data_IF_319714150151
#
_entry.id   IF_319714150151
#
_cell.length_a   1.000
_cell.length_b   1.000
_cell.length_c   1.000
_cell.angle_alpha   90.00
_cell.angle_beta   90.00
_cell.angle_gamma   90.00
#
_symmetry.space_group_name_H-M   'P 1'
#
loop_
_entity.id
_entity.type
_entity.pdbx_description
1 polymer ?
#
# COMPACT_ATOMS: atom_id res chain seq x y z
N UNK A 1 18.70 -4.13 5.07
CA UNK A 1 18.74 -2.72 5.28
C UNK A 1 16.99 -2.20 4.79
N UNK A 2 16.18 -1.99 5.86
CA UNK A 2 15.03 -1.48 5.32
C UNK A 2 14.67 -1.08 3.99
N UNK A 3 13.99 -0.65 3.19
CA UNK A 3 13.83 0.12 1.76
C UNK A 3 13.25 1.15 2.09
N UNK A 4 12.50 1.71 3.47
CA UNK A 4 11.84 2.33 4.14
C UNK A 4 12.86 3.28 4.85
N UNK A 5 12.27 4.99 5.68
CA UNK A 5 13.26 5.47 6.41
C UNK A 5 12.88 5.67 7.71
N UNK A 6 11.98 4.64 8.29
CA UNK A 6 11.14 5.03 9.57
C UNK A 6 12.23 4.27 10.63
N UNK A 7 13.03 5.40 11.67
CA UNK A 7 13.77 4.39 12.87
C UNK A 7 12.77 3.15 13.48
N UNK A 8 14.11 2.10 13.61
CA UNK A 8 13.68 0.80 14.27
C UNK A 8 13.80 1.45 15.37
N UNK A 9 12.43 0.86 16.21
CA UNK A 9 12.53 1.09 17.54
C UNK A 9 12.13 -0.68 18.37
N UNK A 10 12.34 -0.53 19.69
CA UNK A 10 12.19 -1.70 20.45
C UNK A 10 11.04 -0.99 20.36
N UNK A 11 9.60 -2.25 20.39
CA UNK A 11 8.22 -2.58 20.94
C UNK A 11 7.22 -3.19 20.01
N UNK A 12 5.93 -3.01 20.44
CA UNK A 12 4.83 -3.82 19.50
C UNK A 12 4.80 -3.85 17.68
N UNK A 13 5.64 -2.27 17.79
CA UNK A 13 5.11 -1.45 16.71
C UNK A 13 6.67 -1.26 16.23
N UNK A 14 7.61 -2.01 15.78
CA UNK A 14 9.03 -1.36 15.40
C UNK A 14 9.49 -0.07 14.50
N UNK A 15 8.34 0.09 13.87
CA UNK A 15 7.57 1.67 12.55
C UNK A 15 6.39 1.61 13.06
N UNK A 16 6.41 2.75 14.34
CA UNK A 16 5.01 2.69 14.55
C UNK A 16 4.02 4.12 13.40
N UNK A 17 4.77 4.82 12.23
CA UNK A 17 3.86 5.85 11.43
C UNK A 17 4.06 4.35 10.49
N UNK A 18 4.93 4.04 9.58
CA UNK A 18 4.82 3.05 8.43
C UNK A 18 3.27 2.33 9.02
N UNK A 19 3.58 0.98 10.29
CA UNK A 19 2.62 -0.04 11.02
C UNK A 19 0.99 0.88 11.21
N UNK A 20 0.94 2.09 11.42
CA UNK A 20 -0.19 2.71 11.44
C UNK A 20 -0.80 3.51 10.14
N UNK A 21 0.05 3.82 9.51
CA UNK A 21 -0.71 4.00 7.92
C UNK A 21 -0.99 2.80 6.84
N UNK A 22 0.03 1.59 7.22
CA UNK A 22 -0.86 0.33 5.90
C UNK A 22 -2.14 0.24 7.00
N UNK A 23 -3.12 0.61 7.76
CA UNK A 23 -4.19 0.37 7.91
C UNK A 23 -5.01 1.17 6.86
N UNK A 24 -5.01 1.73 5.59
CA UNK A 24 -5.31 2.93 4.94
C UNK A 24 -5.66 1.53 3.83
N UNK A 25 -4.81 0.41 3.86
CA UNK A 25 -5.43 -0.47 2.82
C UNK A 25 -6.65 -1.50 3.71
N UNK A 26 -6.23 -1.86 4.45
CA UNK A 26 -7.92 -1.95 5.13
C UNK A 26 -9.20 -1.36 4.71
N UNK A 27 -9.09 -0.04 5.12
CA UNK A 27 -10.31 0.97 5.00
C UNK A 27 -10.51 0.96 3.55
N UNK A 28 -9.35 1.05 2.17
CA UNK A 28 -9.81 0.91 0.93
C UNK A 28 -10.35 -0.96 0.81
N UNK A 29 -10.26 -1.66 1.44
CA UNK A 29 -10.97 -2.84 1.17
C UNK A 29 -12.47 -2.87 1.65
N UNK A 30 -12.59 -2.10 2.91
CA UNK A 30 -14.04 -1.61 3.19
C UNK A 30 -14.69 -1.13 2.38
N UNK A 31 -14.03 0.19 1.58
CA UNK A 31 -14.66 0.44 0.91
C UNK A 31 -14.67 -0.04 -0.70
N UNK A 32 -13.79 -0.88 -1.40
CA UNK A 32 -14.02 -1.47 -2.41
C UNK A 32 -15.06 -2.98 -2.41
N UNK A 33 -15.21 -3.18 -0.95
CA UNK A 33 -15.52 -4.82 -0.75
C UNK A 33 -16.80 -5.57 -1.65
N UNK A 34 -18.02 -4.43 -1.29
CA UNK A 34 -19.51 -4.64 -1.95
C UNK A 34 -19.51 -5.00 -3.83
N UNK A 35 -18.36 -3.62 -4.49
CA UNK A 35 -17.65 -3.76 -5.68
C UNK A 35 -17.11 -4.62 -6.60
N UNK A 36 -16.12 -5.41 -5.83
CA UNK A 36 -14.81 -6.23 -6.16
C UNK A 36 -14.83 -6.77 -4.73
N UNK A 37 -15.20 -7.66 -4.59
CA UNK A 37 -14.64 -8.81 -3.21
C UNK A 37 -13.50 -9.14 -3.72
N UNK A 38 -12.76 -10.08 -4.60
CA UNK A 38 -11.41 -10.43 -4.71
C UNK A 38 -10.21 -9.61 -4.55
N UNK A 39 -10.84 -8.24 -5.01
CA UNK A 39 -10.10 -7.01 -5.00
C UNK A 39 -9.70 -6.58 -3.34
N UNK A 40 -10.91 -6.44 -2.82
CA UNK A 40 -10.92 -6.20 -1.28
C UNK A 40 -10.02 -7.61 -0.13
N UNK A 41 -10.13 -8.74 -0.62
CA UNK A 41 -9.84 -9.58 -0.27
C UNK A 41 -7.82 -9.88 -0.13
N UNK A 42 -7.63 -8.72 -1.60
CA UNK A 42 -5.77 -8.38 -1.84
C UNK A 42 -5.83 -7.67 -0.85
N UNK A 43 -7.06 -6.38 -0.88
CA UNK A 43 -6.45 -5.05 -0.07
C UNK A 43 -6.03 -5.84 1.63
N UNK A 44 -6.78 -6.49 1.88
CA UNK A 44 -6.41 -6.90 3.51
C UNK A 44 -5.36 -7.60 3.28
N UNK A 45 -5.15 -8.67 2.83
CA UNK A 45 -3.33 -9.52 2.55
C UNK A 45 -2.61 -8.62 2.38
N UNK A 46 -2.73 -7.45 1.75
CA UNK A 46 -1.24 -6.55 1.75
C UNK A 46 -1.49 -5.65 2.78
N UNK A 47 -2.77 -5.27 3.46
CA UNK A 47 -2.99 -4.27 4.73
C UNK A 47 -1.91 -4.98 6.15
N UNK A 48 -2.93 -6.83 6.18
CA UNK A 48 -1.86 -7.01 6.96
C UNK A 48 -0.60 -7.58 6.94
N UNK A 49 -0.02 -8.02 5.74
CA UNK A 49 1.24 -8.19 5.56
C UNK A 49 2.00 -7.04 5.80
N UNK A 50 1.61 -5.81 5.54
CA UNK A 50 2.33 -4.08 5.90
C UNK A 50 2.27 -4.10 7.10
N UNK A 51 1.20 -4.10 7.58
CA UNK A 51 0.79 -4.03 9.12
C UNK A 51 2.14 -5.07 9.82
N UNK A 52 1.96 -5.79 9.47
CA UNK A 52 3.23 -6.82 10.33
C UNK A 52 4.72 -6.88 9.66
N UNK A 53 4.85 -6.38 8.51
CA UNK A 53 6.16 -6.28 8.42
C UNK A 53 6.68 -4.90 9.11
N UNK A 54 6.19 -3.81 8.92
CA UNK A 54 6.75 -2.69 9.97
C UNK A 54 6.20 -3.13 11.21
N UNK A 55 5.65 -3.93 12.06
CA UNK A 55 5.01 -3.90 13.72
C UNK A 55 6.47 -5.18 13.62
N UNK A 56 6.24 -6.34 13.12
CA UNK A 56 7.52 -7.55 13.23
C UNK A 56 8.04 -8.51 12.13
N UNK A 57 9.05 -7.61 11.52
CA UNK A 57 9.59 -7.99 10.64
C UNK A 57 9.88 -9.28 10.23
N UNK A 58 8.88 -10.38 9.51
CA UNK A 58 9.69 -11.81 9.31
C UNK A 58 9.52 -11.93 7.57
N UNK A 59 9.85 -13.10 7.11
CA UNK A 59 10.06 -13.47 6.07
C UNK A 59 8.70 -13.45 5.10
N UNK A 60 7.83 -14.53 6.17
CA UNK A 60 6.45 -14.48 5.93
C UNK A 60 5.19 -13.23 5.68
N UNK A 61 5.60 -12.19 6.65
CA UNK A 61 5.32 -10.69 6.44
C UNK A 61 5.28 -10.34 5.74
N UNK A 62 6.89 -10.41 4.52
CA UNK A 62 7.16 -9.59 3.93
C UNK A 62 6.75 -10.31 2.72
N UNK A 63 6.56 -11.54 2.73
CA UNK A 63 5.69 -12.63 1.06
C UNK A 63 4.80 -12.09 1.04
N UNK A 64 3.88 -12.18 2.35
CA UNK A 64 2.25 -11.90 2.48
C UNK A 64 1.75 -10.30 1.69
N UNK A 65 2.74 -9.16 2.10
CA UNK A 65 3.16 -7.61 1.62
C UNK A 65 2.94 -8.52 0.19
N UNK A 66 3.81 -8.95 -0.19
CA UNK A 66 4.18 -8.57 -2.06
C UNK A 66 3.18 -9.66 -2.64
N UNK A 67 2.67 -10.38 -2.30
CA UNK A 67 1.75 -11.08 -2.74
C UNK A 67 0.03 -10.34 -2.46
N UNK A 68 0.22 -10.01 -1.95
CA UNK A 68 -1.37 -8.92 -1.80
C UNK A 68 -1.50 -7.87 -2.66
N UNK A 69 -0.01 -7.20 -2.81
CA UNK A 69 0.30 -6.56 -4.08
C UNK A 69 0.03 -7.02 -5.26
N UNK A 70 0.17 -7.87 -5.41
CA UNK A 70 0.41 -8.40 -6.71
C UNK A 70 -0.96 -9.20 -7.12
N UNK A 71 -2.04 -9.61 -6.11
CA UNK A 71 -3.19 -10.06 -6.45
C UNK A 71 -3.85 -8.24 -6.14
N UNK A 72 -4.07 -7.65 -5.69
CA UNK A 72 -4.89 -6.09 -5.97
C UNK A 72 -4.29 -5.64 -7.01
N UNK A 73 -3.62 -5.76 -8.18
CA UNK A 73 -3.61 -5.37 -9.11
C UNK A 73 -3.90 -6.32 -10.41
N UNK A 74 -3.80 -7.55 -10.53
CA UNK A 74 -4.19 -8.50 -10.80
C UNK A 74 -5.42 -8.91 -11.12
N UNK A 75 -6.43 -8.51 -9.85
CA UNK A 75 -7.94 -8.64 -9.82
C UNK A 75 -8.47 -7.28 -10.67
N UNK A 76 -7.68 -5.96 -10.22
CA UNK A 76 -8.13 -4.82 -10.67
C UNK A 76 -8.14 -4.88 -12.19
N UNK A 77 -6.45 -5.61 -13.13
CA UNK A 77 -6.62 -5.69 -14.03
C UNK A 77 -7.61 -7.00 -15.03
N UNK A 78 -7.51 -7.70 -14.36
CA UNK A 78 -8.25 -8.72 -14.41
C UNK A 78 -10.14 -8.31 -14.95
N UNK A 79 -10.52 -7.91 -13.93
CA UNK A 79 -12.19 -7.04 -14.17
C UNK A 79 -12.06 -6.16 -15.02
N UNK A 80 -10.75 -4.75 -15.12
CA UNK A 80 -10.88 -4.10 -16.31
C UNK A 80 -10.74 -4.83 -17.23
N UNK A 81 -9.93 -5.81 -17.28
CA UNK A 81 -9.88 -6.15 -19.21
C UNK A 81 -11.68 -7.40 -19.19
N UNK A 82 -12.17 -7.82 -18.19
CA UNK A 82 -13.55 -8.75 -18.40
C UNK A 82 -14.11 -7.82 -18.88
N UNK A 83 -14.44 -6.74 -18.12
CA UNK A 83 -15.59 -5.38 -18.61
C UNK A 83 -15.36 -4.19 -19.66
N UNK A 84 -14.01 -4.29 -20.35
CA UNK A 84 -13.76 -3.72 -20.98
C UNK A 84 -13.80 -2.25 -20.81
N UNK A 85 -13.48 -2.09 -19.36
CA UNK A 85 -13.40 -0.45 -18.57
C UNK A 85 -11.70 0.44 -18.77
N UNK A 86 -12.02 1.54 -19.09
CA UNK A 86 -11.16 2.18 -19.92
C UNK A 86 -10.21 2.61 -18.21
N UNK A 87 -9.20 2.28 -18.13
CA UNK A 87 -7.86 2.92 -17.36
C UNK A 87 -8.37 4.77 -16.65
N UNK A 88 -8.91 4.20 -15.22
CA UNK A 88 -8.90 5.48 -14.59
C UNK A 88 -7.02 6.31 -14.07
N UNK A 89 -7.09 7.21 -15.72
CA UNK A 89 -5.68 7.99 -15.32
C UNK A 89 -5.32 8.43 -14.40
N UNK A 90 -6.31 8.97 -13.12
CA UNK A 90 -6.49 9.88 -11.83
C UNK A 90 -5.50 8.97 -10.73
N UNK A 91 -6.12 7.52 -11.12
CA UNK A 91 -5.86 6.44 -10.24
C UNK A 91 -4.00 5.91 -10.44
N UNK A 92 -3.61 5.85 -11.59
CA UNK A 92 -2.27 5.77 -12.27
C UNK A 92 -1.23 7.29 -11.81
N UNK A 93 -1.86 8.05 -12.33
CA UNK A 93 -1.47 9.29 -11.24
C UNK A 93 -1.13 9.23 -10.11
N UNK A 94 -2.13 9.13 -9.16
CA UNK A 94 -1.93 8.94 -7.89
C UNK A 94 -0.90 7.98 -7.28
N UNK A 95 -0.81 6.95 -7.85
CA UNK A 95 0.24 5.81 -7.76
C UNK A 95 1.55 5.76 -8.25
N UNK A 96 1.51 6.69 -9.26
CA UNK A 96 3.13 6.93 -9.83
C UNK A 96 3.16 8.14 -8.88
N UNK A 97 2.74 9.22 -8.18
CA UNK A 97 2.95 10.08 -7.35
C UNK A 97 3.37 9.49 -6.32
N UNK A 98 2.80 8.74 -5.86
CA UNK A 98 3.00 7.78 -4.15
C UNK A 98 4.69 6.86 -4.71
N UNK A 99 4.85 6.37 -5.45
CA UNK A 99 6.08 6.23 -6.05
C UNK A 99 7.33 6.66 -5.63
N UNK A 100 7.16 7.86 -6.44
CA UNK A 100 7.89 9.20 -6.59
C UNK A 100 8.12 9.97 -5.19
N UNK A 101 7.17 9.48 -4.20
CA UNK A 101 7.27 10.21 -2.72
C UNK A 101 8.11 8.89 -2.26
N UNK A 102 7.81 7.92 -2.24
CA UNK A 102 8.99 6.43 -1.70
C UNK A 102 10.05 6.56 -1.77
N UNK A 103 10.18 6.73 -3.97
CA UNK A 103 11.62 6.38 -3.81
C UNK A 103 12.72 8.09 -3.48
N UNK A 104 12.26 9.02 -2.94
CA UNK A 104 13.18 9.99 -2.83
C UNK A 104 13.08 10.46 -1.14
N UNK A 105 12.17 9.58 -0.41
CA UNK A 105 12.10 9.77 0.92
C UNK A 105 12.48 8.17 1.48
N UNK A 106 12.69 7.11 0.18
CA UNK A 106 13.72 5.95 1.17
C UNK A 106 15.10 6.29 1.63
N UNK A 107 15.84 5.12 2.36
CA UNK A 107 16.61 5.03 3.11
C UNK A 107 17.72 5.22 2.00
N UNK A 108 18.80 6.44 2.40
CA UNK A 108 19.69 7.21 1.49
C UNK A 108 18.84 8.57 0.64
N UNK A 109 17.67 8.37 0.74
CA UNK A 109 16.89 9.28 -0.17
C UNK A 109 16.98 11.07 0.31
N UNK A 110 17.40 12.16 -0.56
CA UNK A 110 16.91 13.49 -0.03
C UNK A 110 15.96 13.87 0.61
N UNK A 111 14.54 13.57 1.02
CA UNK A 111 13.57 13.77 1.89
C UNK A 111 13.73 12.22 3.33
N UNK A 112 15.21 11.60 3.54
CA UNK A 112 14.76 10.91 4.36
C UNK A 112 15.21 11.41 5.73
N UNK A 113 14.19 11.74 6.65
CA UNK A 113 14.42 11.76 7.99
C UNK A 113 14.05 10.97 8.58
N UNK A 114 14.88 9.75 9.65
CA UNK A 114 14.51 9.15 10.65
C UNK A 114 13.63 9.15 11.54
N UNK A 115 13.72 10.24 12.38
CA UNK A 115 12.84 10.76 13.23
C UNK A 115 11.76 11.16 13.33
N UNK A 116 11.34 11.55 11.53
CA UNK A 116 10.46 12.42 11.50
C UNK A 116 9.06 11.87 11.61
N UNK A 117 7.97 12.25 12.19
CA UNK A 117 6.85 12.05 12.59
C UNK A 117 6.05 11.76 10.96
N UNK A 118 6.23 12.67 10.15
CA UNK A 118 5.93 12.59 8.50
C UNK A 118 6.86 11.64 7.81
N UNK A 119 6.36 10.30 7.91
CA UNK A 119 7.53 9.23 7.27
C UNK A 119 6.63 9.69 5.53
N UNK A 120 7.52 9.92 4.71
CA UNK A 120 6.99 9.38 2.85
C UNK A 120 6.60 8.15 2.46
N UNK A 121 7.01 6.89 3.45
CA UNK A 121 6.60 5.57 3.19
C UNK A 121 5.20 5.92 3.81
N UNK A 122 4.98 6.11 4.47
CA UNK A 122 3.21 6.27 5.14
C UNK A 122 2.64 6.90 4.43
N UNK A 123 3.35 8.27 3.54
CA UNK A 123 2.19 8.55 2.55
C UNK A 123 2.38 7.82 1.11
N UNK A 124 3.32 7.39 0.85
CA UNK A 124 2.81 6.38 0.53
C UNK A 124 1.93 5.16 0.21
N UNK A 125 1.37 4.39 1.12
CA UNK A 125 0.46 3.50 1.88
C UNK A 125 -0.93 4.28 1.43
N UNK A 126 -0.92 5.53 1.86
CA UNK A 126 -2.11 6.37 1.89
C UNK A 126 -2.67 6.39 0.03
N UNK A 127 -1.39 7.02 -0.68
CA UNK A 127 -1.41 7.43 -2.19
C UNK A 127 -1.30 5.96 -2.95
N UNK A 128 -1.47 4.44 -2.36
CA UNK A 128 -1.14 3.22 -2.91
C UNK A 128 -2.45 3.03 -2.43
N UNK A 129 -3.27 3.32 -1.41
CA UNK A 129 -4.52 2.49 -1.10
C UNK A 129 -5.76 3.49 -1.66
N UNK A 130 -5.57 4.49 -2.06
CA UNK A 130 -6.27 5.61 -2.78
C UNK A 130 -6.39 5.24 -4.01
N UNK A 131 -5.38 4.94 -4.48
CA UNK A 131 -4.84 4.50 -6.20
C UNK A 131 -5.57 2.96 -6.80
N UNK A 132 -5.19 1.98 -5.75
CA UNK A 132 -5.46 0.92 -5.73
C UNK A 132 -7.46 0.95 -5.45
N UNK A 133 -7.94 1.59 -4.52
CA UNK A 133 -9.43 1.69 -4.47
C UNK A 133 -9.83 2.40 -5.87
N UNK A 134 -8.98 3.05 -6.22
CA UNK A 134 -9.65 3.65 -7.81
C UNK A 134 -9.61 2.86 -8.64
N UNK A 135 -9.10 1.90 -9.08
CA UNK A 135 -8.62 0.77 -9.75
C UNK A 135 -9.79 -0.08 -9.74
N UNK A 136 -10.09 -0.44 -8.70
CA UNK A 136 -11.25 -1.39 -8.11
C UNK A 136 -12.58 -1.44 -8.48
N UNK A 137 -12.75 0.45 -8.49
CA UNK A 137 -13.98 0.75 -7.90
C UNK A 137 -14.21 1.72 -9.60
N UNK A 138 -13.47 1.33 -10.62
CA UNK A 138 -13.45 2.07 -12.15
C UNK A 138 -15.10 1.28 -12.86
N UNK A 139 -15.14 -0.07 -12.19
CA UNK A 139 -15.94 -0.83 -12.94
C UNK A 139 -17.36 -0.38 -13.47
N UNK A 140 -17.58 0.84 -13.19
CA UNK A 140 -19.27 1.45 -13.29
C UNK A 140 -19.31 1.89 -15.07
#
# INVERSE_FOLDING_TARGET
MPFDCELIREGLAAQPVNTVSSLAFIVAAVVAWRRHLPGALALVLVGVGSVLFHAAPSPVSSFVHDAGLVLVIAAAGSAMWAKRTRLPIWSLAVLATGIGVWAVSRTGGAWCSPTAVLQGHAVWHLLAALGLAGLLLADR
#
